data_IF_275463896971
#
_entry.id   IF_275463896971
#
_cell.length_a   1.000
_cell.length_b   1.000
_cell.length_c   1.000
_cell.angle_alpha   90.00
_cell.angle_beta   90.00
_cell.angle_gamma   90.00
#
_symmetry.space_group_name_H-M   'P 1'
#
loop_
_entity.id
_entity.type
_entity.pdbx_description
1 polymer ?
#
# COMPACT_ATOMS: atom_id res chain seq x y z
N UNK A 1 41.90 12.97 -35.07
CA UNK A 1 40.47 12.51 -34.15
C UNK A 1 39.42 13.23 -34.06
N UNK A 2 37.94 13.06 -35.24
CA UNK A 2 37.43 14.22 -35.62
C UNK A 2 36.13 14.28 -34.44
N UNK A 3 36.12 15.31 -33.70
CA UNK A 3 34.29 15.72 -32.36
C UNK A 3 33.54 15.55 -33.42
N UNK A 4 32.69 14.67 -33.06
CA UNK A 4 30.44 14.94 -33.78
C UNK A 4 30.06 15.65 -32.64
N UNK A 5 29.33 16.40 -33.21
CA UNK A 5 28.58 17.20 -32.54
C UNK A 5 26.78 16.84 -32.85
N UNK A 6 26.72 16.35 -32.10
CA UNK A 6 24.90 15.89 -32.44
C UNK A 6 23.99 17.25 -31.91
N UNK A 7 23.35 17.41 -32.47
CA UNK A 7 22.26 18.80 -32.54
C UNK A 7 20.66 17.56 -32.38
N UNK A 8 20.60 18.50 -30.82
CA UNK A 8 19.31 17.62 -30.86
C UNK A 8 18.18 18.63 -30.97
N UNK A 9 17.01 18.28 -32.48
CA UNK A 9 16.24 19.35 -32.64
C UNK A 9 15.32 19.20 -31.63
N UNK A 10 14.59 20.25 -30.95
CA UNK A 10 13.51 20.47 -30.35
C UNK A 10 12.41 20.61 -31.19
N UNK A 11 11.34 19.73 -31.34
CA UNK A 11 9.79 20.10 -31.39
C UNK A 11 8.85 20.84 -30.53
N UNK A 12 8.81 21.96 -30.64
CA UNK A 12 7.40 22.44 -30.10
C UNK A 12 5.93 22.32 -30.79
N UNK A 13 5.63 21.77 -30.42
CA UNK A 13 4.08 21.26 -30.87
C UNK A 13 3.65 22.07 -30.47
N UNK A 14 2.76 23.13 -30.91
CA UNK A 14 1.29 24.43 -30.03
C UNK A 14 0.39 23.45 -30.48
N UNK A 15 -0.85 23.89 -29.74
CA UNK A 15 -2.29 23.29 -29.45
C UNK A 15 -3.00 24.26 -30.15
N UNK A 16 -3.80 23.34 -31.29
CA UNK A 16 -4.83 24.35 -32.09
C UNK A 16 -6.17 23.35 -31.83
N UNK A 17 -7.21 24.38 -30.91
CA UNK A 17 -8.49 23.70 -31.34
C UNK A 17 -9.03 24.67 -31.95
N UNK A 18 -10.50 24.65 -32.50
CA UNK A 18 -10.99 25.37 -33.77
C UNK A 18 -11.98 26.36 -32.21
N UNK A 19 -12.38 27.35 -32.43
CA UNK A 19 -13.54 28.30 -31.88
C UNK A 19 -15.22 28.13 -32.63
N UNK A 20 -15.74 27.79 -31.89
CA UNK A 20 -17.22 27.91 -32.90
C UNK A 20 -17.72 28.20 -31.59
N UNK A 21 -18.22 30.26 -31.25
CA UNK A 21 -19.31 30.93 -31.21
C UNK A 21 -20.91 30.63 -31.99
N UNK A 22 -21.90 30.60 -30.59
CA UNK A 22 -23.14 31.05 -30.82
C UNK A 22 -23.81 30.16 -29.95
N UNK A 23 -24.94 30.95 -28.88
CA UNK A 23 -25.54 32.30 -28.52
C UNK A 23 -26.14 32.43 -27.15
N UNK A 24 -26.27 33.62 -27.13
CA UNK A 24 -27.09 34.68 -25.95
C UNK A 24 -28.37 34.13 -25.91
N UNK A 25 -28.39 33.65 -24.41
CA UNK A 25 -29.76 34.12 -23.53
C UNK A 25 -29.54 35.00 -22.06
N UNK A 26 -30.23 35.87 -22.38
CA UNK A 26 -30.72 36.83 -21.23
C UNK A 26 -30.85 36.21 -20.18
N UNK A 27 -30.07 36.50 -18.86
CA UNK A 27 -30.80 37.54 -17.82
C UNK A 27 -31.43 37.48 -17.01
N UNK A 28 -31.36 37.03 -15.57
CA UNK A 28 -31.70 37.48 -14.49
C UNK A 28 -30.65 38.10 -13.37
N UNK A 29 -30.65 39.16 -13.40
CA UNK A 29 -29.80 40.25 -12.51
C UNK A 29 -30.69 39.77 -10.78
N UNK A 30 -29.88 39.59 -10.07
CA UNK A 30 -30.31 39.93 -8.43
C UNK A 30 -29.11 40.27 -7.63
N UNK A 31 -28.79 41.55 -6.98
CA UNK A 31 -27.75 41.74 -6.24
C UNK A 31 -27.53 40.70 -4.62
N UNK A 32 -26.47 41.02 -4.42
CA UNK A 32 -25.73 41.26 -2.83
C UNK A 32 -24.06 41.41 -2.91
N UNK A 33 -23.77 42.28 -2.94
CA UNK A 33 -22.28 42.72 -2.26
C UNK A 33 -22.12 42.68 -0.86
N UNK A 34 -21.01 41.65 -0.18
CA UNK A 34 -20.73 42.09 0.94
C UNK A 34 -19.45 40.71 1.14
N UNK A 35 -18.18 41.63 0.54
CA UNK A 35 -17.16 42.15 1.22
C UNK A 35 -16.10 41.35 2.14
N UNK A 36 -14.82 40.87 1.78
CA UNK A 36 -13.74 40.82 2.25
C UNK A 36 -13.21 39.87 3.73
N UNK A 37 -12.03 39.44 3.08
CA UNK A 37 -11.51 38.76 4.07
C UNK A 37 -11.38 37.78 4.98
N UNK A 38 -10.80 36.47 5.04
CA UNK A 38 -9.42 36.45 5.83
C UNK A 38 -8.98 34.88 5.58
N UNK A 39 -7.88 34.72 5.73
CA UNK A 39 -6.68 33.73 5.03
C UNK A 39 -6.99 32.60 6.33
N UNK A 40 -7.11 31.87 6.11
CA UNK A 40 -6.41 30.26 7.13
C UNK A 40 -5.97 29.45 5.96
N UNK A 41 -5.33 29.56 5.77
CA UNK A 41 -4.49 28.38 5.16
C UNK A 41 -4.03 27.73 6.71
N UNK A 42 -4.81 26.75 7.30
CA UNK A 42 -4.61 25.73 7.80
C UNK A 42 -3.84 24.82 6.92
N UNK A 43 -2.55 24.14 7.21
CA UNK A 43 -2.21 23.15 6.91
C UNK A 43 -2.83 22.03 6.84
N UNK A 44 -3.24 21.63 5.90
CA UNK A 44 -4.04 20.32 5.67
C UNK A 44 -2.64 19.24 5.19
N UNK A 45 -2.78 19.27 6.55
CA UNK A 45 -1.84 18.10 7.12
C UNK A 45 -2.96 16.90 6.29
N UNK A 46 -2.49 16.25 5.29
CA UNK A 46 -3.75 15.57 4.74
C UNK A 46 -3.10 14.16 5.88
N UNK A 47 -4.25 14.61 6.43
CA UNK A 47 -4.33 13.31 7.53
C UNK A 47 -4.76 11.94 6.31
N UNK A 48 -3.82 11.27 6.29
CA UNK A 48 -4.21 10.10 5.45
C UNK A 48 -4.41 8.83 6.28
N UNK A 49 -6.33 9.14 5.81
CA UNK A 49 -7.23 8.43 6.28
C UNK A 49 -6.78 7.06 6.01
N UNK A 50 -6.50 6.23 7.64
CA UNK A 50 -6.19 5.02 7.77
C UNK A 50 -7.82 4.46 8.06
N UNK A 51 -8.36 4.31 6.94
CA UNK A 51 -9.27 3.13 6.87
C UNK A 51 -8.94 1.60 6.95
N UNK A 52 -8.02 1.26 7.03
CA UNK A 52 -7.70 -0.04 7.05
C UNK A 52 -6.88 -0.69 8.26
N UNK A 53 -6.77 -0.89 9.44
CA UNK A 53 -6.09 -1.37 10.50
C UNK A 53 -4.59 -1.37 9.85
N UNK A 54 -3.79 -0.64 10.03
CA UNK A 54 -2.58 -0.94 9.46
C UNK A 54 -1.67 -1.72 9.90
N UNK A 55 -0.84 -2.13 8.86
CA UNK A 55 0.01 -3.04 9.31
C UNK A 55 1.63 -2.78 9.42
N UNK A 56 2.12 -2.61 9.95
CA UNK A 56 3.43 -2.33 10.19
C UNK A 56 5.02 -3.27 10.91
N UNK A 57 6.05 -2.69 9.72
CA UNK A 57 7.02 -3.45 9.99
C UNK A 57 7.77 -2.31 10.76
N UNK A 58 8.64 -2.95 11.99
CA UNK A 58 9.53 -1.64 13.19
C UNK A 58 8.81 -0.72 13.07
N UNK A 59 7.60 -1.00 13.14
CA UNK A 59 6.76 0.35 13.92
C UNK A 59 6.49 1.62 12.55
N UNK A 60 6.84 0.99 11.53
CA UNK A 60 6.07 1.91 10.25
C UNK A 60 5.56 1.61 9.36
N UNK A 61 4.94 2.53 8.86
CA UNK A 61 3.49 1.59 7.58
C UNK A 61 3.92 0.68 6.81
N UNK A 62 3.74 -0.61 6.81
CA UNK A 62 4.30 -1.45 5.68
C UNK A 62 3.69 -0.60 3.85
N UNK A 63 5.17 -0.96 3.24
CA UNK A 63 4.65 -0.81 2.25
C UNK A 63 4.77 -2.30 0.87
N UNK A 64 4.13 -2.75 0.55
CA UNK A 64 3.64 -4.04 0.02
C UNK A 64 4.04 -3.74 -1.42
N UNK A 65 4.56 -2.74 -1.98
CA UNK A 65 5.50 -2.87 -3.30
C UNK A 65 7.16 -3.16 -2.82
N UNK A 66 7.50 -3.02 -1.64
CA UNK A 66 9.22 -3.38 -1.17
C UNK A 66 8.78 -4.69 -0.48
N UNK A 67 7.73 -5.35 -0.34
CA UNK A 67 7.90 -6.35 0.69
C UNK A 67 8.08 -7.70 -0.23
N UNK A 68 9.41 -8.61 0.59
CA UNK A 68 9.65 -9.96 -0.39
C UNK A 68 10.17 -10.78 0.97
N UNK A 69 10.64 -11.79 0.49
CA UNK A 69 10.79 -13.02 0.95
C UNK A 69 12.45 -12.50 2.15
N UNK A 70 12.66 -11.59 1.45
CA UNK A 70 14.09 -11.15 2.41
C UNK A 70 13.37 -9.86 3.35
N UNK A 71 12.41 -9.62 3.31
CA UNK A 71 12.12 -8.24 4.81
C UNK A 71 12.40 -9.33 5.78
N UNK A 72 12.76 -8.44 6.46
CA UNK A 72 12.75 -8.50 8.27
C UNK A 72 12.30 -8.00 9.18
N UNK A 73 12.34 -7.87 10.29
CA UNK A 73 11.63 -7.18 11.31
C UNK A 73 10.09 -7.59 11.51
N UNK A 74 9.78 -6.54 12.78
CA UNK A 74 8.68 -7.30 14.03
C UNK A 74 7.59 -6.24 13.15
N UNK A 75 6.78 -7.65 12.77
CA UNK A 75 5.07 -7.33 12.33
C UNK A 75 4.16 -7.07 13.29
N UNK A 76 3.31 -5.92 13.22
CA UNK A 76 2.44 -5.51 14.34
C UNK A 76 1.28 -5.00 13.34
N UNK A 77 0.07 -5.24 13.81
CA UNK A 77 -0.99 -5.10 13.71
C UNK A 77 -1.96 -4.00 14.48
N UNK A 78 -2.22 -2.99 13.57
CA UNK A 78 -2.76 -1.95 14.59
C UNK A 78 -4.14 -1.19 14.35
N UNK A 79 -5.10 -0.84 15.33
CA UNK A 79 -6.56 -0.30 15.15
C UNK A 79 -6.23 1.01 15.41
N UNK A 80 -6.77 2.26 14.82
CA UNK A 80 -6.95 3.52 14.26
C UNK A 80 -5.42 4.02 13.54
N UNK A 81 -5.08 5.40 14.05
CA UNK A 81 -3.92 5.81 13.16
C UNK A 81 -2.45 5.61 14.22
N UNK A 82 -1.61 5.05 13.02
CA UNK A 82 -0.41 3.99 13.96
C UNK A 82 -0.04 5.43 14.55
N UNK A 83 0.40 6.41 14.09
CA UNK A 83 1.50 7.32 14.93
C UNK A 83 0.70 8.26 16.21
N UNK A 84 -0.74 8.18 16.38
CA UNK A 84 -1.56 8.18 17.61
C UNK A 84 -1.12 7.39 19.02
N UNK A 85 -1.10 7.81 19.87
CA UNK A 85 -0.95 7.25 21.38
C UNK A 85 -2.05 6.50 21.10
N UNK A 86 -3.22 6.98 20.78
CA UNK A 86 -4.28 6.26 20.99
C UNK A 86 -4.59 4.53 20.02
N UNK A 87 -3.13 4.08 19.14
CA UNK A 87 -3.09 3.23 18.45
C UNK A 87 -3.58 2.13 19.73
N UNK A 88 -4.44 1.06 18.91
CA UNK A 88 -4.15 -0.29 19.72
C UNK A 88 -3.94 -1.09 18.78
N UNK A 89 -2.84 -2.29 19.69
CA UNK A 89 -2.03 -3.60 18.54
C UNK A 89 -3.76 -4.44 18.77
N UNK A 90 -3.51 -5.00 17.85
CA UNK A 90 -4.55 -6.13 17.29
C UNK A 90 -3.59 -7.32 17.19
N UNK A 91 -4.13 -8.13 18.55
CA UNK A 91 -3.31 -9.87 18.34
C UNK A 91 -3.71 -10.61 17.29
N UNK A 92 -3.21 -11.09 16.69
CA UNK A 92 -2.99 -12.04 15.55
C UNK A 92 -1.77 -13.00 15.20
N UNK A 93 -2.50 -13.79 14.57
CA UNK A 93 -1.37 -15.16 14.00
C UNK A 93 -0.75 -14.78 12.52
N UNK A 94 0.53 -15.10 12.01
CA UNK A 94 1.19 -15.01 10.80
C UNK A 94 1.29 -16.57 10.79
N UNK A 95 1.37 -16.91 9.44
CA UNK A 95 1.60 -18.26 8.77
C UNK A 95 1.99 -18.05 7.05
N UNK A 96 2.12 -19.21 6.69
CA UNK A 96 2.66 -19.25 5.48
C UNK A 96 1.46 -20.16 4.92
N UNK A 97 1.18 -20.16 3.64
CA UNK A 97 0.21 -20.77 2.75
C UNK A 97 0.79 -21.43 1.50
N UNK A 98 0.97 -22.38 1.22
CA UNK A 98 1.72 -23.14 -0.22
C UNK A 98 0.07 -23.68 -1.00
N UNK A 99 0.16 -22.99 -2.28
CA UNK A 99 -0.86 -23.51 -3.03
C UNK A 99 -2.52 -23.21 -2.10
N UNK A 100 -2.60 -22.77 -1.58
CA UNK A 100 -3.56 -22.35 -0.72
C UNK A 100 -3.89 -23.54 0.66
N UNK A 101 -2.51 -24.09 0.66
CA UNK A 101 -2.76 -24.83 2.58
C UNK A 101 -1.40 -24.38 3.11
N UNK A 102 -2.32 -24.18 4.53
CA UNK A 102 -1.23 -23.83 5.61
C UNK A 102 -0.11 -24.54 5.69
N UNK A 103 1.73 -24.10 5.60
CA UNK A 103 2.52 -24.88 6.17
C UNK A 103 2.35 -24.63 7.28
N UNK A 104 2.60 -26.37 7.82
CA UNK A 104 2.81 -27.03 9.40
C UNK A 104 4.34 -26.85 9.46
N UNK A 105 5.53 -26.04 9.49
CA UNK A 105 6.84 -26.43 9.37
C UNK A 105 6.77 -25.00 10.63
N UNK A 106 7.59 -25.47 11.54
CA UNK A 106 8.46 -24.56 12.27
C UNK A 106 7.77 -23.79 13.71
N UNK A 107 8.74 -23.27 14.29
CA UNK A 107 8.00 -22.82 15.84
C UNK A 107 7.46 -21.87 15.87
N UNK A 108 7.33 -21.23 14.44
CA UNK A 108 6.24 -20.51 14.30
C UNK A 108 4.44 -21.04 14.44
N UNK A 109 4.18 -21.32 15.66
CA UNK A 109 3.56 -22.08 15.85
C UNK A 109 1.99 -21.50 15.62
N UNK A 110 1.42 -20.90 13.90
CA UNK A 110 0.19 -20.96 13.85
C UNK A 110 -1.27 -20.53 14.95
N UNK A 111 -1.10 -21.09 15.98
CA UNK A 111 -1.36 -21.34 16.58
C UNK A 111 -1.57 -20.55 17.96
N UNK A 112 -0.16 -19.80 18.54
CA UNK A 112 -0.06 -18.62 19.53
C UNK A 112 -0.47 -17.40 18.89
N UNK A 113 -1.66 -16.80 18.88
CA UNK A 113 -1.42 -15.61 19.15
C UNK A 113 -0.38 -14.22 19.87
N UNK A 114 0.04 -13.23 18.74
CA UNK A 114 1.13 -12.34 19.47
C UNK A 114 0.57 -10.93 18.92
N UNK A 115 1.25 -9.99 19.63
CA UNK A 115 0.98 -8.62 19.03
C UNK A 115 2.00 -7.64 18.35
N UNK A 116 3.05 -8.88 18.43
CA UNK A 116 4.60 -8.90 17.52
C UNK A 116 4.59 -10.03 17.09
N UNK A 117 5.19 -9.67 16.03
CA UNK A 117 5.94 -11.33 15.31
C UNK A 117 6.98 -11.06 14.54
N UNK A 118 8.05 -11.63 14.83
CA UNK A 118 9.85 -11.37 14.31
C UNK A 118 9.10 -12.00 12.95
N UNK A 119 9.12 -11.48 11.84
CA UNK A 119 8.81 -11.58 10.41
C UNK A 119 10.30 -13.05 9.85
N UNK A 120 11.25 -12.94 10.50
CA UNK A 120 11.95 -13.85 9.91
C UNK A 120 11.95 -15.27 10.79
N UNK A 121 11.17 -15.45 11.77
CA UNK A 121 10.97 -16.90 11.95
C UNK A 121 9.55 -17.38 11.49
N UNK A 122 8.75 -16.77 10.82
CA UNK A 122 7.75 -16.88 10.06
C UNK A 122 8.13 -17.08 8.69
N UNK A 123 9.40 -16.08 7.92
CA UNK A 123 9.62 -16.81 6.60
C UNK A 123 10.88 -17.70 6.63
N UNK A 124 11.21 -18.13 7.56
CA UNK A 124 12.38 -18.87 7.16
C UNK A 124 12.30 -20.45 6.60
N UNK A 125 11.29 -20.70 6.26
CA UNK A 125 10.97 -21.95 5.33
C UNK A 125 9.88 -21.26 4.60
N UNK A 126 9.77 -20.40 3.72
CA UNK A 126 9.01 -19.48 2.38
C UNK A 126 9.84 -19.71 1.37
N UNK A 127 8.56 -19.73 0.39
CA UNK A 127 9.65 -20.13 -1.04
C UNK A 127 9.13 -19.12 -1.84
N UNK A 128 9.47 -18.38 -2.84
CA UNK A 128 8.68 -17.46 -3.86
C UNK A 128 7.43 -18.22 -4.19
N UNK A 129 6.59 -17.18 -3.90
CA UNK A 129 5.08 -17.81 -4.51
C UNK A 129 4.47 -18.27 -3.81
N UNK A 130 4.74 -18.43 -2.19
CA UNK A 130 4.09 -18.64 -1.05
C UNK A 130 3.46 -17.70 -0.33
N UNK A 131 2.28 -17.49 -0.04
CA UNK A 131 1.12 -16.34 0.50
C UNK A 131 1.73 -16.61 2.52
N UNK A 132 1.99 -15.25 2.93
CA UNK A 132 1.97 -14.99 4.19
C UNK A 132 0.80 -14.51 4.30
N UNK A 133 -0.31 -15.20 5.15
CA UNK A 133 -1.23 -14.67 5.96
C UNK A 133 -0.92 -14.22 7.40
N UNK A 134 -1.75 -13.26 7.36
CA UNK A 134 -2.23 -12.46 8.70
C UNK A 134 -3.60 -12.55 9.36
N UNK A 135 -3.58 -13.36 9.95
CA UNK A 135 -5.33 -13.06 10.71
C UNK A 135 -5.61 -12.67 12.35
N UNK A 136 -5.95 -11.85 12.18
CA UNK A 136 -6.70 -11.39 14.27
C UNK A 136 -7.23 -12.55 14.29
N UNK A 137 -6.89 -12.49 15.47
CA UNK A 137 -7.65 -13.66 16.49
C UNK A 137 -9.22 -13.63 16.91
N UNK A 138 -9.37 -12.11 17.27
CA UNK A 138 -10.15 -11.04 17.57
C UNK A 138 -11.03 -11.45 16.28
N UNK A 139 -12.41 -11.39 16.82
CA UNK A 139 -13.63 -11.51 15.62
C UNK A 139 -14.16 -10.00 14.99
N UNK A 140 -13.76 -9.43 16.74
CA UNK A 140 -14.15 -8.12 15.55
C UNK A 140 -13.38 -7.25 14.77
N UNK A 141 -11.86 -7.57 14.82
CA UNK A 141 -10.89 -7.41 14.21
C UNK A 141 -10.68 -8.31 13.05
N UNK A 142 -11.45 -9.19 12.40
CA UNK A 142 -11.38 -9.92 11.17
C UNK A 142 -11.27 -9.02 9.79
N UNK A 143 -11.41 -7.26 10.23
CA UNK A 143 -11.88 -6.71 8.92
C UNK A 143 -9.85 -6.68 8.45
N UNK A 144 -9.19 -7.00 9.35
CA UNK A 144 -7.71 -6.38 9.64
C UNK A 144 -6.81 -7.91 8.52
N UNK A 145 -7.75 -8.72 8.53
CA UNK A 145 -7.11 -9.57 7.56
C UNK A 145 -6.48 -9.47 6.57
N UNK A 146 -5.02 -10.36 6.33
CA UNK A 146 -4.36 -10.27 5.64
C UNK A 146 -3.56 -11.32 4.35
N UNK A 147 -3.46 -10.97 3.61
CA UNK A 147 -2.52 -12.49 2.37
C UNK A 147 -1.83 -11.19 1.60
N UNK A 148 -0.64 -11.39 1.66
CA UNK A 148 0.94 -11.07 0.49
C UNK A 148 1.27 -12.12 0.36
N UNK A 149 1.27 -12.41 -0.99
CA UNK A 149 2.06 -13.02 -1.72
C UNK A 149 3.65 -12.53 -1.77
N UNK A 150 4.27 -13.94 -1.64
CA UNK A 150 5.99 -13.41 -1.82
C UNK A 150 6.38 -13.58 -2.96
N UNK A 151 7.41 -12.29 -2.66
CA UNK A 151 8.22 -12.16 -4.38
C UNK A 151 9.66 -12.46 -3.69
N UNK A 152 10.47 -12.91 -5.02
CA UNK A 152 12.42 -13.02 -4.61
C UNK A 152 12.89 -12.14 -4.56
N UNK A 153 12.05 -11.15 -5.50
CA UNK A 153 12.49 -9.18 -5.31
C UNK A 153 11.54 -8.74 -5.43
N UNK A 154 11.07 -7.33 -5.16
CA UNK A 154 10.06 -6.42 -5.53
C UNK A 154 9.80 -5.93 -6.85
N UNK A 155 11.27 -6.12 -7.73
CA UNK A 155 11.33 -5.65 -8.66
C UNK A 155 11.49 -6.74 -10.19
N UNK A 156 10.87 -8.31 -9.38
CA UNK A 156 11.21 -9.25 -10.47
C UNK A 156 10.30 -9.95 -11.10
N UNK A 157 9.37 -9.78 -11.80
CA UNK A 157 8.41 -10.76 -12.30
C UNK A 157 8.85 -11.97 -12.93
N UNK A 158 8.52 -12.96 -12.14
CA UNK A 158 8.79 -14.26 -12.62
C UNK A 158 7.35 -14.39 -13.60
N UNK A 159 7.48 -15.13 -14.50
CA UNK A 159 6.37 -16.18 -15.11
C UNK A 159 6.47 -17.19 -14.41
N UNK A 160 5.57 -17.35 -13.13
CA UNK A 160 5.18 -18.66 -12.36
C UNK A 160 3.93 -19.31 -13.85
N UNK A 161 4.80 -20.19 -14.35
CA UNK A 161 3.88 -21.32 -14.99
C UNK A 161 3.38 -22.60 -13.55
N UNK A 162 2.21 -22.22 -13.40
CA UNK A 162 1.63 -23.20 -13.19
C UNK A 162 1.73 -24.36 -13.73
N UNK A 163 2.56 -25.43 -13.25
CA UNK A 163 2.79 -26.82 -13.33
C UNK A 163 1.46 -27.45 -13.72
N UNK A 164 0.81 -28.01 -14.87
CA UNK A 164 -0.18 -28.53 -15.18
C UNK A 164 0.34 -30.31 -14.32
N UNK A 165 0.27 -31.03 -13.05
CA UNK A 165 0.66 -31.83 -12.52
C UNK A 165 0.44 -33.36 -13.35
N UNK A 166 0.85 -33.81 -13.98
CA UNK A 166 1.30 -35.42 -14.26
C UNK A 166 0.31 -35.98 -13.12
#
# INVERSE_FOLDING_TARGET
MSKKWIFLVFFFGTVSQPAVFSSSLLLTENRMTDSYESRKSGDEKKTKAFSDNPLLLDGISLDYSFFSLSSRGKLTVVAGDPYSPDATKIPFRAYLRRDGKPLNMGKADGRCEKSEIELSDVLAYAQVGDDLVIEPTRKEDAVARRIIRLKLFWFLKLPFRKGDGC
#
